data_IF_687657350872
#
_entry.id   IF_687657350872
#
_cell.length_a   1.000
_cell.length_b   1.000
_cell.length_c   1.000
_cell.angle_alpha   90.00
_cell.angle_beta   90.00
_cell.angle_gamma   90.00
#
_symmetry.space_group_name_H-M   'P 1'
#
loop_
_entity.id
_entity.type
_entity.pdbx_description
1 polymer ?
#
# COMPACT_ATOMS: atom_id res chain seq x y z
N UNK A 1 56.99 -24.16 -9.81
CA UNK A 1 57.47 -24.21 -12.02
C UNK A 1 57.09 -23.01 -11.84
N UNK A 2 58.22 -22.18 -12.93
CA UNK A 2 57.84 -20.65 -12.88
C UNK A 2 58.45 -20.76 -14.60
N UNK A 3 57.36 -20.24 -15.12
CA UNK A 3 57.47 -19.75 -16.75
C UNK A 3 56.47 -18.16 -16.55
N UNK A 4 56.47 -17.69 -17.16
CA UNK A 4 57.61 -16.97 -18.01
C UNK A 4 56.83 -15.87 -19.05
N UNK A 5 57.09 -14.38 -18.98
CA UNK A 5 56.27 -13.61 -19.70
C UNK A 5 56.40 -13.76 -21.35
N UNK A 6 55.76 -13.48 -22.26
CA UNK A 6 55.47 -13.11 -23.37
C UNK A 6 54.11 -13.24 -24.06
N UNK A 7 53.98 -12.50 -24.89
CA UNK A 7 53.74 -10.63 -25.02
C UNK A 7 52.44 -10.32 -25.73
N UNK A 8 52.17 -9.61 -25.70
CA UNK A 8 50.62 -8.53 -26.03
C UNK A 8 50.32 -8.81 -27.71
N UNK A 9 49.09 -9.18 -28.25
CA UNK A 9 48.45 -8.72 -29.49
C UNK A 9 47.16 -8.71 -29.14
N UNK A 10 46.52 -7.85 -29.20
CA UNK A 10 45.63 -6.88 -30.18
C UNK A 10 44.37 -7.53 -30.47
N UNK A 11 43.25 -6.76 -31.08
CA UNK A 11 41.64 -7.50 -31.48
C UNK A 11 40.93 -7.26 -30.66
N UNK A 12 40.63 -5.83 -30.18
CA UNK A 12 39.22 -5.54 -29.55
C UNK A 12 38.95 -4.68 -30.93
N UNK A 13 38.04 -5.44 -31.79
CA UNK A 13 36.93 -5.62 -32.45
C UNK A 13 35.96 -4.67 -31.87
N UNK A 14 35.90 -3.57 -32.62
CA UNK A 14 34.81 -2.26 -32.05
C UNK A 14 33.75 -2.68 -33.09
N UNK A 15 32.83 -3.89 -32.68
CA UNK A 15 31.55 -4.25 -33.18
C UNK A 15 30.34 -3.01 -33.14
N UNK A 16 30.45 -2.41 -34.08
CA UNK A 16 29.74 -0.98 -34.11
C UNK A 16 28.64 -1.54 -34.92
N UNK A 17 27.87 -2.26 -34.42
CA UNK A 17 26.64 -2.79 -35.22
C UNK A 17 25.10 -1.91 -34.61
N UNK A 18 25.64 -1.22 -35.60
CA UNK A 18 24.48 -0.11 -35.63
C UNK A 18 22.89 -0.49 -35.00
N UNK A 19 22.61 0.68 -34.07
CA UNK A 19 21.55 0.78 -33.50
C UNK A 19 20.44 1.51 -34.30
N UNK A 20 19.43 0.36 -34.94
CA UNK A 20 18.36 0.52 -35.68
C UNK A 20 17.28 1.46 -35.57
N UNK A 21 17.81 2.88 -35.76
CA UNK A 21 17.14 4.14 -35.14
C UNK A 21 15.22 4.03 -35.75
N UNK A 22 14.93 3.07 -35.01
CA UNK A 22 13.50 3.17 -34.63
C UNK A 22 13.42 4.45 -33.48
N UNK A 23 13.95 5.56 -33.73
CA UNK A 23 13.38 6.57 -32.77
C UNK A 23 12.06 7.20 -32.81
N UNK A 24 11.88 6.69 -31.72
CA UNK A 24 10.70 7.12 -30.91
C UNK A 24 10.16 8.89 -30.81
N UNK A 25 9.85 9.39 -31.88
CA UNK A 25 9.59 10.27 -32.47
C UNK A 25 8.56 11.27 -31.21
N UNK A 26 7.96 10.20 -30.19
CA UNK A 26 7.25 10.90 -29.27
C UNK A 26 7.87 11.44 -27.71
N UNK A 27 8.66 11.07 -27.74
CA UNK A 27 9.34 11.40 -26.44
C UNK A 27 10.22 12.72 -26.54
N UNK A 28 9.21 13.70 -27.02
CA UNK A 28 10.17 15.13 -26.85
C UNK A 28 10.18 15.53 -25.50
N UNK A 29 11.27 16.06 -24.75
CA UNK A 29 11.44 17.25 -23.44
C UNK A 29 10.38 18.63 -23.88
N UNK A 30 9.22 18.97 -23.45
CA UNK A 30 8.93 19.90 -23.36
C UNK A 30 8.79 21.14 -21.76
N UNK A 31 8.90 21.97 -22.27
CA UNK A 31 9.04 23.12 -21.21
C UNK A 31 7.64 23.05 -20.73
N UNK A 32 7.46 23.12 -19.62
CA UNK A 32 5.82 23.63 -19.08
C UNK A 32 5.87 25.01 -18.47
N UNK A 33 4.73 25.81 -18.28
CA UNK A 33 4.64 27.02 -18.16
C UNK A 33 4.68 27.01 -16.76
N UNK A 34 5.89 27.67 -15.87
CA UNK A 34 5.28 27.62 -14.49
C UNK A 34 3.99 28.51 -13.92
N UNK A 35 3.38 28.07 -12.61
CA UNK A 35 2.54 28.61 -12.54
C UNK A 35 2.57 30.09 -12.25
N UNK A 36 3.76 30.39 -11.70
CA UNK A 36 3.83 31.96 -11.68
C UNK A 36 4.12 32.61 -12.55
N UNK A 37 4.19 32.15 -13.72
CA UNK A 37 3.44 32.88 -14.99
C UNK A 37 2.46 33.16 -15.31
N UNK A 38 1.59 32.47 -15.03
CA UNK A 38 0.17 32.77 -14.67
C UNK A 38 -0.53 34.14 -13.75
N UNK A 39 -0.93 35.41 -13.93
CA UNK A 39 -1.42 36.29 -12.53
C UNK A 39 -2.33 35.86 -11.95
N UNK A 40 -2.09 36.06 -10.40
CA UNK A 40 -3.07 35.42 -9.71
C UNK A 40 -4.76 35.60 -10.00
N UNK A 41 -5.63 34.50 -10.48
CA UNK A 41 -6.72 35.30 -10.31
C UNK A 41 -7.41 34.78 -9.59
N UNK A 42 -8.53 35.56 -9.11
CA UNK A 42 -9.47 35.86 -8.34
C UNK A 42 -10.36 34.15 -8.53
N UNK A 43 -10.56 33.31 -7.60
CA UNK A 43 -11.53 32.09 -7.90
C UNK A 43 -12.90 33.45 -7.66
N UNK A 44 -14.08 33.45 -8.47
CA UNK A 44 -15.52 33.76 -8.02
C UNK A 44 -15.49 32.24 -7.20
N UNK A 45 -16.18 32.98 -6.16
CA UNK A 45 -17.41 32.51 -5.15
C UNK A 45 -18.27 31.59 -5.92
N UNK A 46 -18.80 30.31 -6.99
CA UNK A 46 -19.92 30.05 -7.06
C UNK A 46 -20.57 29.99 -6.06
N UNK A 47 -21.48 30.32 -5.55
CA UNK A 47 -22.74 30.15 -4.60
C UNK A 47 -22.73 28.38 -5.01
N UNK A 48 -22.29 27.44 -4.13
CA UNK A 48 -22.31 26.16 -4.27
C UNK A 48 -23.66 25.61 -4.04
N UNK A 49 -24.45 25.47 -4.82
CA UNK A 49 -25.75 25.27 -4.59
C UNK A 49 -26.39 23.78 -4.16
N UNK A 50 -25.96 23.93 -2.63
CA UNK A 50 -26.77 22.60 -1.61
C UNK A 50 -26.22 21.61 -2.21
N UNK A 51 -24.55 21.10 -2.02
CA UNK A 51 -24.10 20.07 -1.60
C UNK A 51 -24.13 19.12 -0.61
N UNK A 52 -24.93 18.13 -0.53
CA UNK A 52 -25.93 17.55 0.45
C UNK A 52 -24.79 16.95 2.14
N UNK A 53 -24.72 18.18 2.95
CA UNK A 53 -23.37 18.03 4.11
C UNK A 53 -23.20 16.86 4.71
N UNK A 54 -23.92 15.76 4.45
CA UNK A 54 -24.07 14.60 4.92
C UNK A 54 -23.14 13.26 4.10
N UNK A 55 -22.90 13.74 2.57
CA UNK A 55 -22.05 13.16 2.08
C UNK A 55 -20.56 12.74 2.42
N UNK A 56 -20.29 13.74 3.46
CA UNK A 56 -18.79 13.82 3.93
C UNK A 56 -18.43 13.36 5.39
N UNK A 57 -19.71 13.08 5.74
CA UNK A 57 -19.75 12.43 7.60
C UNK A 57 -18.74 11.50 7.53
N UNK A 58 -17.97 11.34 8.35
CA UNK A 58 -17.19 9.86 9.15
C UNK A 58 -18.25 8.59 8.92
N UNK A 59 -18.25 8.04 8.45
CA UNK A 59 -19.11 6.56 8.55
C UNK A 59 -18.67 5.71 10.63
N UNK A 60 -19.92 5.71 10.86
CA UNK A 60 -19.47 5.41 12.39
C UNK A 60 -18.93 3.84 12.64
N UNK A 61 -18.31 3.87 13.67
CA UNK A 61 -17.51 2.51 13.33
C UNK A 61 -18.98 1.79 14.05
N UNK A 62 -18.73 0.52 13.54
CA UNK A 62 -19.28 -0.35 13.53
C UNK A 62 -19.83 -0.67 15.65
N UNK A 63 -20.62 -1.23 15.61
CA UNK A 63 -21.24 -1.38 17.39
C UNK A 63 -20.11 -2.87 17.49
N UNK A 64 -19.58 -2.92 18.63
CA UNK A 64 -19.35 -4.04 19.06
C UNK A 64 -20.10 -5.09 19.48
N UNK A 65 -19.95 -6.31 19.19
CA UNK A 65 -20.71 -7.54 19.67
C UNK A 65 -20.58 -7.23 21.07
N UNK A 66 -21.92 -7.94 21.64
CA UNK A 66 -22.15 -8.39 22.93
C UNK A 66 -21.55 -9.98 23.41
N UNK A 67 -21.41 -9.82 24.49
CA UNK A 67 -20.53 -10.90 25.37
C UNK A 67 -20.99 -12.83 24.70
N UNK A 68 -22.40 -13.02 24.56
CA UNK A 68 -23.03 -13.94 24.18
C UNK A 68 -23.03 -14.04 23.14
N UNK A 69 -22.70 -12.69 21.31
CA UNK A 69 -22.05 -12.75 20.66
C UNK A 69 -20.40 -13.39 20.09
N UNK A 70 -19.79 -12.97 21.35
CA UNK A 70 -18.19 -13.38 21.18
C UNK A 70 -18.27 -14.49 21.52
N UNK A 71 -18.77 -15.42 22.44
CA UNK A 71 -18.74 -16.72 22.68
C UNK A 71 -19.23 -17.56 21.27
N UNK A 72 -20.40 -17.22 20.57
CA UNK A 72 -20.88 -17.27 19.23
C UNK A 72 -20.04 -17.24 18.18
N UNK A 73 -19.19 -16.17 17.98
CA UNK A 73 -18.11 -16.03 17.06
C UNK A 73 -17.00 -16.96 17.55
N UNK A 74 -16.40 -17.29 18.72
CA UNK A 74 -14.90 -18.02 18.80
C UNK A 74 -15.24 -19.49 18.94
N UNK A 75 -16.90 -19.92 19.15
CA UNK A 75 -17.00 -21.25 18.86
C UNK A 75 -17.02 -21.49 17.32
N UNK A 76 -17.11 -20.56 16.42
CA UNK A 76 -16.68 -20.75 14.77
C UNK A 76 -15.42 -21.27 14.54
N UNK A 77 -15.09 -21.22 13.43
CA UNK A 77 -13.87 -21.24 12.77
C UNK A 77 -12.79 -20.18 12.75
N UNK A 78 -11.23 -20.42 12.99
CA UNK A 78 -10.46 -19.58 13.02
C UNK A 78 -9.81 -19.23 11.68
N UNK A 79 -9.87 -18.07 11.68
CA UNK A 79 -9.45 -18.08 10.84
C UNK A 79 -7.65 -17.33 10.46
N UNK A 80 -7.50 -18.38 10.00
CA UNK A 80 -5.54 -18.34 9.28
C UNK A 80 -5.03 -16.98 9.19
N UNK A 81 -5.51 -16.78 7.97
CA UNK A 81 -5.20 -15.71 7.01
C UNK A 81 -5.28 -14.21 7.99
N UNK A 82 -6.42 -13.86 8.91
CA UNK A 82 -6.12 -13.06 9.77
C UNK A 82 -5.03 -13.03 10.90
N UNK A 83 -4.55 -14.32 11.21
CA UNK A 83 -3.91 -14.46 12.01
C UNK A 83 -2.47 -14.55 11.63
N UNK A 84 -2.36 -14.87 10.07
CA UNK A 84 -1.10 -14.56 9.27
C UNK A 84 -0.38 -13.23 8.87
N UNK A 85 -1.93 -12.19 8.84
CA UNK A 85 -1.60 -10.79 8.23
C UNK A 85 -1.26 -9.90 9.45
N UNK A 86 -1.75 -10.42 10.37
CA UNK A 86 -1.59 -9.82 11.46
C UNK A 86 -0.02 -9.72 12.34
N UNK A 87 0.11 -11.25 12.32
CA UNK A 87 1.49 -11.62 12.17
C UNK A 87 2.85 -10.80 11.55
N UNK A 88 2.22 -10.93 10.00
CA UNK A 88 3.40 -9.64 9.25
C UNK A 88 3.35 -8.85 9.28
N UNK A 89 1.86 -7.70 9.95
CA UNK A 89 1.99 -6.39 10.40
C UNK A 89 2.54 -6.01 11.47
N UNK A 90 2.54 -7.42 12.66
CA UNK A 90 3.78 -7.48 13.60
C UNK A 90 5.07 -7.09 13.56
N UNK A 91 5.74 -7.94 12.25
CA UNK A 91 7.00 -8.44 12.55
C UNK A 91 7.58 -6.67 11.48
N UNK A 92 6.31 -6.59 10.82
CA UNK A 92 7.27 -5.10 10.24
C UNK A 92 7.81 -3.62 10.92
N UNK A 93 8.97 -4.00 9.61
CA UNK A 93 10.18 -2.76 11.06
C UNK A 93 9.67 -1.29 10.29
N UNK A 94 8.25 -1.12 9.98
CA UNK A 94 7.92 0.48 9.42
C UNK A 94 7.48 0.78 10.63
N UNK A 95 7.28 0.21 12.00
CA UNK A 95 7.02 0.60 13.10
C UNK A 95 7.69 0.10 14.39
N UNK A 96 8.00 0.98 15.32
CA UNK A 96 8.29 -0.21 16.36
C UNK A 96 7.32 -0.44 17.68
N UNK A 97 6.08 0.17 17.30
CA UNK A 97 4.47 -0.20 17.89
C UNK A 97 4.43 -1.38 17.36
N UNK A 98 4.59 -1.68 16.32
CA UNK A 98 4.04 -2.63 15.82
C UNK A 98 5.03 -4.73 16.49
N UNK A 99 6.36 -4.08 16.85
CA UNK A 99 7.11 -4.86 17.15
C UNK A 99 6.63 -5.62 18.64
N UNK A 100 5.87 -4.51 19.03
CA UNK A 100 5.97 -4.36 20.45
C UNK A 100 4.03 -4.63 21.06
N UNK A 101 3.54 -4.74 19.81
CA UNK A 101 2.33 -5.39 19.99
C UNK A 101 1.86 -6.92 20.37
N UNK A 102 0.95 -7.43 21.20
CA UNK A 102 0.64 -8.82 21.72
C UNK A 102 1.19 -9.88 20.74
N UNK A 103 1.84 -10.82 21.16
CA UNK A 103 1.34 -12.24 20.55
C UNK A 103 -0.13 -12.59 20.20
N UNK A 104 -0.42 -13.49 18.87
CA UNK A 104 -1.97 -14.05 19.34
C UNK A 104 -1.66 -15.24 18.97
N UNK A 105 -2.66 -16.51 19.54
CA UNK A 105 -2.90 -17.60 19.04
C UNK A 105 -3.85 -17.91 18.18
N UNK A 106 -5.03 -17.04 18.32
CA UNK A 106 -6.30 -17.09 17.34
C UNK A 106 -6.67 -15.85 16.80
N UNK A 107 -7.58 -16.15 15.69
CA UNK A 107 -8.07 -15.21 15.11
C UNK A 107 -9.91 -15.42 14.47
N UNK A 108 -10.95 -14.95 14.58
CA UNK A 108 -11.93 -14.87 14.39
C UNK A 108 -12.53 -13.43 13.82
N UNK A 109 -13.26 -13.46 12.15
CA UNK A 109 -13.45 -12.49 11.71
C UNK A 109 -15.17 -11.74 12.81
N UNK A 110 -15.51 -10.59 12.30
CA UNK A 110 -16.34 -10.57 13.16
C UNK A 110 -17.38 -10.20 12.36
N UNK A 111 -18.91 -10.62 11.84
CA UNK A 111 -19.31 -10.38 10.98
C UNK A 111 -20.31 -9.15 10.75
N UNK A 112 -19.78 -8.90 9.60
CA UNK A 112 -20.05 -7.20 9.01
C UNK A 112 -21.63 -7.62 8.55
N UNK A 113 -22.54 -6.03 8.86
CA UNK A 113 -23.51 -6.12 8.08
C UNK A 113 -23.51 -6.28 6.36
N UNK A 114 -24.39 -6.58 5.95
CA UNK A 114 -24.23 -6.29 4.11
C UNK A 114 -24.18 -4.91 3.87
N UNK A 115 -23.51 -4.13 2.82
CA UNK A 115 -23.68 -3.04 2.74
C UNK A 115 -22.55 -1.90 3.86
N UNK A 116 -21.59 -2.83 4.79
CA UNK A 116 -20.83 -2.24 5.06
C UNK A 116 -19.50 -2.36 4.76
N UNK A 117 -19.10 -0.89 4.08
CA UNK A 117 -17.81 -0.59 3.10
C UNK A 117 -16.90 0.11 4.38
N UNK A 118 -17.19 -0.12 5.58
CA UNK A 118 -15.69 0.14 6.56
C UNK A 118 -14.93 -0.78 7.03
N UNK A 119 -13.92 -0.26 7.78
CA UNK A 119 -12.93 -1.07 8.12
C UNK A 119 -13.75 -2.75 9.23
N UNK A 120 -12.85 -4.06 8.42
CA UNK A 120 -13.31 -5.59 8.94
C UNK A 120 -13.02 -5.02 10.20
N UNK A 121 -13.41 -5.37 11.60
CA UNK A 121 -12.98 -5.96 12.70
C UNK A 121 -12.73 -7.91 12.44
N UNK A 122 -11.86 -8.03 13.71
CA UNK A 122 -11.64 -9.32 14.01
C UNK A 122 -11.64 -9.52 15.95
N UNK A 123 -11.82 -10.59 15.57
CA UNK A 123 -12.02 -10.90 17.89
C UNK A 123 -10.44 -11.86 17.70
N UNK A 124 -9.42 -11.56 18.45
CA UNK A 124 -8.20 -12.09 18.78
C UNK A 124 -8.30 -12.83 20.25
N UNK A 125 -7.98 -14.18 19.88
CA UNK A 125 -6.99 -14.59 21.38
C UNK A 125 -5.55 -14.16 21.55
N UNK A 126 -5.35 -13.57 22.89
CA UNK A 126 -4.03 -12.65 22.77
C UNK A 126 -2.80 -13.83 23.81
N UNK A 127 -2.08 -14.48 22.95
CA UNK A 127 -0.92 -15.15 23.64
C UNK A 127 -0.60 -14.81 25.37
N UNK A 128 -0.67 -15.39 26.50
CA UNK A 128 -0.35 -15.48 27.52
C UNK A 128 1.37 -15.42 27.81
#
# INVERSE_FOLDING_TARGET
>A
MQNGLDVSDDGYEEDDEEEDEEADDGLSLRRFTSATAQPPRMIEDEDSDGEDENENEPVSPPPLPTDMELQTITEGPESEDLAGLYQHVKGCPCSAEHQNAPGITRAWELPQKPGYEGKRLAVVEVAA
#
